data_IF_688941330319
#
_entry.id   IF_688941330319
#
_cell.length_a   1.000
_cell.length_b   1.000
_cell.length_c   1.000
_cell.angle_alpha   90.00
_cell.angle_beta   90.00
_cell.angle_gamma   90.00
#
_symmetry.space_group_name_H-M   'P 1'
#
loop_
_entity.id
_entity.type
_entity.pdbx_description
1 polymer ?
#
# COMPACT_ATOMS: atom_id res chain seq x y z
N UNK A 1 4.99 -5.32 17.02
CA UNK A 1 6.31 -5.03 16.33
C UNK A 1 6.91 -4.32 15.84
N UNK A 2 8.12 -4.50 15.52
CA UNK A 2 9.03 -3.19 15.16
C UNK A 2 8.93 -2.70 14.14
N UNK A 3 8.75 -1.18 13.56
CA UNK A 3 8.90 -0.95 12.24
C UNK A 3 10.18 -1.20 11.51
N UNK A 4 9.66 -1.53 10.22
CA UNK A 4 10.45 -1.77 9.34
C UNK A 4 11.14 -3.39 9.32
N UNK A 5 10.41 -4.07 9.86
CA UNK A 5 10.64 -5.35 9.74
C UNK A 5 9.83 -5.95 8.55
N UNK A 6 10.03 -6.82 7.88
CA UNK A 6 9.24 -8.06 6.73
C UNK A 6 8.49 -8.95 7.95
N UNK A 7 7.20 -9.17 7.25
CA UNK A 7 6.18 -9.96 7.96
C UNK A 7 5.32 -10.74 6.95
N UNK A 8 4.78 -11.93 7.12
CA UNK A 8 4.10 -12.53 6.50
C UNK A 8 2.94 -12.98 7.13
N UNK A 9 1.94 -12.45 6.47
CA UNK A 9 0.68 -12.76 6.79
C UNK A 9 -0.11 -13.59 5.94
N UNK A 10 -1.44 -13.73 5.97
CA UNK A 10 -2.59 -14.55 5.50
C UNK A 10 -3.29 -13.44 5.27
N UNK A 11 -4.16 -13.24 3.71
CA UNK A 11 -5.25 -12.50 3.39
C UNK A 11 -6.55 -13.26 3.72
N UNK A 12 -7.33 -12.63 4.88
CA UNK A 12 -8.46 -13.25 5.15
C UNK A 12 -9.76 -12.08 4.04
N UNK A 13 -9.49 -11.28 3.77
CA UNK A 13 -10.61 -10.38 2.93
C UNK A 13 -10.46 -9.28 2.84
N UNK A 14 -10.85 -9.07 1.30
CA UNK A 14 -10.38 -7.67 0.54
C UNK A 14 -11.72 -6.71 0.36
N UNK A 15 -11.27 -5.84 0.83
CA UNK A 15 -12.54 -4.63 1.09
C UNK A 15 -12.54 -3.62 0.17
N UNK A 16 -13.29 -3.38 -0.94
CA UNK A 16 -13.22 -2.44 -1.63
C UNK A 16 -14.43 -1.40 -1.28
N UNK A 17 -13.82 -0.46 -0.99
CA UNK A 17 -15.48 1.24 -0.61
C UNK A 17 -15.03 2.33 -2.18
N UNK A 18 -16.37 2.30 -2.32
CA UNK A 18 -16.54 4.05 -3.45
C UNK A 18 -16.04 4.70 -2.62
N UNK A 19 -15.56 5.69 -3.03
CA UNK A 19 -14.73 6.92 -2.53
C UNK A 19 -15.81 8.04 -3.19
N UNK A 20 -16.82 8.73 -2.58
CA UNK A 20 -17.43 10.14 -2.81
C UNK A 20 -16.80 10.94 -3.30
N UNK A 21 -16.74 11.72 -4.15
CA UNK A 21 -15.96 12.52 -4.99
C UNK A 21 -16.29 14.07 -4.59
N UNK A 22 -17.23 13.92 -4.00
CA UNK A 22 -18.01 15.26 -3.23
C UNK A 22 -17.88 15.48 -1.55
N UNK A 23 -17.26 14.05 -1.49
CA UNK A 23 -17.20 14.23 0.81
C UNK A 23 -15.87 15.68 0.80
N UNK A 24 -16.22 15.68 2.17
CA UNK A 24 -15.79 16.85 2.68
C UNK A 24 -13.76 16.17 2.57
N UNK A 25 -12.88 17.24 2.49
CA UNK A 25 -11.42 17.30 2.17
C UNK A 25 -10.61 16.67 3.42
N UNK A 26 -11.62 16.44 4.62
CA UNK A 26 -11.16 15.51 5.73
C UNK A 26 -11.23 14.18 5.36
N UNK A 27 -12.73 13.87 5.47
CA UNK A 27 -13.33 13.01 5.03
C UNK A 27 -12.39 11.96 3.73
N UNK A 28 -12.27 12.59 2.98
CA UNK A 28 -11.43 12.33 1.63
C UNK A 28 -10.51 11.74 2.17
N UNK A 29 -9.52 12.68 2.59
CA UNK A 29 -7.84 12.12 3.16
C UNK A 29 -7.94 11.01 3.99
N UNK A 30 -9.02 10.80 4.79
CA UNK A 30 -9.29 9.15 6.00
C UNK A 30 -9.87 8.25 5.11
N UNK A 31 -10.61 8.36 3.81
CA UNK A 31 -11.18 7.80 3.06
C UNK A 31 -10.10 6.61 2.28
N UNK A 32 -9.93 4.95 2.40
CA UNK A 32 -9.72 4.13 1.92
C UNK A 32 -10.22 3.64 0.68
N UNK A 33 -9.95 3.63 -0.41
CA UNK A 33 -10.85 3.17 -1.28
C UNK A 33 -10.37 1.03 -1.56
N UNK A 34 -9.68 1.01 -0.69
CA UNK A 34 -9.13 -0.85 -0.48
C UNK A 34 -8.28 -0.77 0.72
N UNK A 35 -8.94 -1.61 1.60
CA UNK A 35 -8.10 -2.37 2.60
C UNK A 35 -8.08 -3.93 2.65
N UNK A 36 -7.14 -4.68 3.17
CA UNK A 36 -6.81 -5.46 3.29
C UNK A 36 -6.73 -6.42 4.52
N UNK A 37 -8.07 -7.30 4.51
CA UNK A 37 -8.30 -7.56 6.58
C UNK A 37 -6.55 -9.12 6.53
N UNK A 38 -5.78 -9.01 7.02
CA UNK A 38 -4.96 -10.37 7.16
C UNK A 38 -5.09 -10.64 8.62
N UNK A 39 -4.16 -12.19 9.13
CA UNK A 39 -4.13 -12.80 9.78
C UNK A 39 -2.78 -13.12 10.04
N UNK A 40 -2.44 -13.72 11.41
CA UNK A 40 -0.95 -14.13 11.34
C UNK A 40 -0.80 -15.02 12.90
N UNK A 41 -2.24 -15.75 12.66
CA UNK A 41 -2.84 -16.85 13.88
C UNK A 41 -1.80 -18.62 13.34
N UNK A 42 -1.59 -18.52 11.71
CA UNK A 42 -0.85 -19.36 11.73
C UNK A 42 0.53 -19.78 11.79
N UNK A 43 1.15 -20.84 12.09
CA UNK A 43 2.82 -20.98 12.16
C UNK A 43 3.15 -20.86 10.76
N UNK A 44 4.66 -19.88 11.29
CA UNK A 44 4.94 -19.64 10.36
C UNK A 44 4.55 -18.44 9.74
N UNK A 45 3.95 -17.73 10.31
CA UNK A 45 3.22 -16.32 9.96
C UNK A 45 3.36 -15.20 10.90
N UNK A 46 3.65 -14.25 10.28
CA UNK A 46 4.28 -13.03 11.17
C UNK A 46 5.68 -12.33 11.20
N UNK A 47 6.70 -12.33 12.03
CA UNK A 47 8.02 -11.39 11.64
C UNK A 47 8.86 -12.75 11.13
N UNK A 48 9.63 -12.35 9.99
CA UNK A 48 9.85 -13.60 9.12
C UNK A 48 10.94 -14.01 9.74
N UNK A 49 11.68 -12.95 10.87
CA UNK A 49 12.69 -13.74 11.55
C UNK A 49 12.64 -15.02 12.56
N UNK A 50 11.12 -15.03 12.37
CA UNK A 50 11.08 -15.54 14.00
C UNK A 50 10.99 -17.12 13.36
N UNK A 51 10.82 -17.36 11.99
CA UNK A 51 11.19 -18.22 11.10
C UNK A 51 12.03 -18.71 10.92
N UNK A 52 13.40 -17.61 10.40
CA UNK A 52 14.37 -18.08 9.48
C UNK A 52 15.57 -18.50 10.43
N UNK A 53 16.33 -20.12 10.29
CA UNK A 53 17.43 -20.07 11.27
C UNK A 53 17.93 -19.20 10.44
N UNK A 54 19.09 -18.92 11.21
CA UNK A 54 20.06 -17.10 11.23
C UNK A 54 21.66 -17.44 10.58
N UNK A 55 21.13 -18.80 9.31
CA UNK A 55 22.32 -19.03 8.72
C UNK A 55 22.22 -18.38 7.30
N UNK A 56 21.25 -18.28 6.40
CA UNK A 56 20.66 -18.39 5.38
C UNK A 56 20.39 -16.72 5.25
N UNK A 57 20.79 -15.35 4.52
CA UNK A 57 20.67 -14.26 4.00
C UNK A 57 18.99 -14.33 3.41
N UNK A 58 18.00 -14.46 3.93
CA UNK A 58 16.67 -13.71 2.91
C UNK A 58 17.06 -12.25 2.76
N UNK A 59 17.81 -12.30 1.04
CA UNK A 59 17.72 -10.97 0.47
C UNK A 59 16.29 -11.23 0.16
N UNK A 60 15.52 -10.78 0.55
CA UNK A 60 14.19 -10.20 -0.11
C UNK A 60 14.56 -8.77 -0.52
N UNK A 61 14.67 -8.90 -1.76
CA UNK A 61 14.65 -7.37 -2.71
C UNK A 61 13.96 -6.64 -2.46
N UNK A 62 13.25 -5.59 -1.62
CA UNK A 62 12.57 -4.76 -1.70
C UNK A 62 12.73 -4.38 -3.58
N UNK A 63 11.90 -4.67 -3.96
CA UNK A 63 11.50 -3.73 -5.14
C UNK A 63 10.94 -2.35 -4.92
N UNK A 64 11.84 -1.60 -4.75
CA UNK A 64 11.30 -0.05 -4.68
C UNK A 64 10.95 0.50 -6.00
N UNK A 65 9.74 1.40 -6.06
CA UNK A 65 9.23 2.20 -6.53
C UNK A 65 9.29 2.66 -7.93
N UNK A 66 8.03 2.24 -8.82
CA UNK A 66 7.86 2.83 -9.72
C UNK A 66 7.78 4.47 -9.97
N UNK A 67 8.88 4.79 -10.82
CA UNK A 67 9.09 6.17 -10.89
C UNK A 67 7.69 6.37 -12.29
N UNK A 68 6.62 7.19 -11.73
CA UNK A 68 5.84 7.65 -12.41
C UNK A 68 6.15 8.90 -12.60
N UNK A 69 6.84 9.65 -13.72
CA UNK A 69 6.78 10.93 -14.20
C UNK A 69 5.72 11.42 -14.98
N UNK A 70 4.67 11.80 -13.66
CA UNK A 70 3.60 12.96 -14.30
C UNK A 70 4.36 14.20 -14.26
N UNK A 71 4.06 14.82 -15.62
CA UNK A 71 4.00 15.81 -16.68
C UNK A 71 2.85 16.49 -16.72
N UNK A 72 1.91 17.35 -15.99
CA UNK A 72 1.06 17.98 -16.07
C UNK A 72 1.17 19.28 -16.66
N UNK A 73 0.68 19.55 -17.31
CA UNK A 73 0.75 21.12 -17.97
C UNK A 73 -0.81 21.48 -18.82
N UNK A 74 -1.93 22.09 -17.84
CA UNK A 74 -3.19 22.87 -18.81
C UNK A 74 -2.76 23.73 -18.47
N UNK A 75 -3.47 24.86 -19.56
CA UNK A 75 -3.77 26.09 -19.60
C UNK A 75 -4.49 26.61 -20.76
N UNK A 76 -5.69 26.27 -21.02
CA UNK A 76 -6.56 27.59 -21.47
C UNK A 76 -6.14 28.18 -22.44
N UNK A 77 -7.18 28.71 -23.62
CA UNK A 77 -8.13 29.88 -23.97
C UNK A 77 -7.62 30.72 -24.70
N UNK A 78 -8.78 31.19 -25.43
CA UNK A 78 -8.17 32.64 -26.67
C UNK A 78 -8.60 31.71 -28.17
N UNK A 79 -10.21 32.64 -28.71
CA UNK A 79 -10.19 32.95 -29.94
C UNK A 79 -10.26 34.46 -30.02
N UNK A 80 -9.18 34.51 -31.23
CA UNK A 80 -10.00 35.91 -31.82
C UNK A 80 -9.12 36.33 -33.32
N UNK A 81 -10.10 36.68 -34.21
CA UNK A 81 -9.85 37.27 -35.54
C UNK A 81 -8.92 37.32 -36.30
#
# INVERSE_FOLDING_TARGET
MDPGKIVWFRVIENVFRDVDPDASEDDKKKAKSYEIIGSMSETGLGCVVWWVQAEEGAEFEDEEEGEGDGDGNNQEGGEET
#
